data_IF_206784638823
#
_entry.id   IF_206784638823
#
_cell.length_a   1.000
_cell.length_b   1.000
_cell.length_c   1.000
_cell.angle_alpha   90.00
_cell.angle_beta   90.00
_cell.angle_gamma   90.00
#
_symmetry.space_group_name_H-M   'P 1'
#
loop_
_entity.id
_entity.type
_entity.pdbx_description
1 polymer ?
#
# COMPACT_ATOMS: atom_id res chain seq x y z
N UNK A 1 23.63 -2.97 43.22
CA UNK A 1 24.02 -3.82 42.16
C UNK A 1 23.04 -3.37 41.19
N UNK A 2 24.38 -2.75 40.39
CA UNK A 2 24.11 -2.37 38.99
C UNK A 2 23.91 -3.99 38.07
N UNK A 3 22.22 -4.25 37.67
CA UNK A 3 22.12 -4.93 36.94
C UNK A 3 23.23 -5.16 35.44
N UNK A 4 23.93 -6.47 35.50
CA UNK A 4 24.50 -6.81 34.05
C UNK A 4 23.85 -6.44 33.03
N UNK A 5 24.88 -5.78 31.87
CA UNK A 5 24.11 -5.52 30.61
C UNK A 5 23.41 -6.71 30.00
N UNK A 6 22.15 -6.87 29.87
CA UNK A 6 21.31 -8.17 29.63
C UNK A 6 22.15 -8.17 28.27
N UNK A 7 22.90 -9.51 27.73
CA UNK A 7 23.49 -9.67 26.66
C UNK A 7 22.09 -10.15 25.47
N UNK A 8 21.67 -9.08 24.62
CA UNK A 8 20.72 -9.48 23.74
C UNK A 8 21.14 -10.64 22.97
N UNK A 9 20.71 -11.86 22.64
CA UNK A 9 20.84 -12.40 21.85
C UNK A 9 20.83 -11.93 19.88
N UNK A 10 22.11 -12.56 19.30
CA UNK A 10 21.87 -12.14 17.91
C UNK A 10 20.26 -11.95 16.97
N UNK A 11 19.90 -10.72 16.70
CA UNK A 11 18.86 -10.67 15.45
C UNK A 11 17.70 -11.71 16.18
N UNK A 12 16.79 -11.77 17.31
CA UNK A 12 15.48 -12.39 16.93
C UNK A 12 14.80 -11.94 16.52
N UNK A 13 13.17 -13.13 16.57
CA UNK A 13 12.34 -13.07 15.90
C UNK A 13 11.43 -11.26 16.66
N UNK A 14 11.51 -10.73 17.47
CA UNK A 14 11.60 -9.30 18.07
C UNK A 14 11.76 -8.31 17.12
N UNK A 15 12.88 -8.55 16.59
CA UNK A 15 14.04 -7.38 15.95
C UNK A 15 13.23 -7.68 14.38
N UNK A 16 12.40 -8.63 13.68
CA UNK A 16 11.84 -8.62 12.67
C UNK A 16 10.60 -8.33 12.62
N UNK A 17 9.95 -8.59 13.89
CA UNK A 17 8.81 -8.00 13.70
C UNK A 17 8.55 -6.11 13.95
N UNK A 18 9.80 -6.02 14.61
CA UNK A 18 9.81 -4.23 14.96
C UNK A 18 10.65 -3.98 13.40
N UNK A 19 11.27 -4.58 12.49
CA UNK A 19 11.18 -4.19 11.15
C UNK A 19 10.21 -4.28 10.39
N UNK A 20 9.04 -5.38 10.29
CA UNK A 20 8.08 -5.77 9.53
C UNK A 20 6.94 -4.23 10.03
N UNK A 21 6.87 -3.89 11.27
CA UNK A 21 6.23 -3.03 11.52
C UNK A 21 6.55 -1.33 11.12
N UNK A 22 7.56 -1.22 11.23
CA UNK A 22 8.59 -0.21 10.75
C UNK A 22 8.00 0.48 9.27
N UNK A 23 8.57 -0.67 8.49
CA UNK A 23 8.05 -0.99 6.97
C UNK A 23 6.38 -0.41 6.51
N UNK A 24 5.44 -1.46 7.67
CA UNK A 24 4.02 -0.99 7.25
C UNK A 24 3.64 -0.10 7.70
N UNK A 25 4.48 1.03 9.06
CA UNK A 25 4.07 2.34 9.36
C UNK A 25 4.46 3.50 8.10
N UNK A 26 5.58 3.13 7.70
CA UNK A 26 6.37 3.98 6.38
C UNK A 26 5.49 3.74 5.42
N UNK A 27 4.62 3.08 5.02
CA UNK A 27 3.67 2.59 4.02
C UNK A 27 2.66 2.92 3.97
N UNK A 28 1.88 3.48 5.32
CA UNK A 28 1.05 3.93 5.79
C UNK A 28 1.11 5.68 5.66
N UNK A 29 1.92 5.81 6.19
CA UNK A 29 2.49 7.58 5.88
C UNK A 29 2.80 7.67 3.95
N UNK A 30 3.31 7.23 3.63
CA UNK A 30 3.23 6.74 2.26
C UNK A 30 1.58 6.94 1.41
N UNK A 31 0.92 6.19 1.70
CA UNK A 31 -0.29 6.02 1.80
C UNK A 31 -1.13 7.34 1.67
N UNK A 32 -1.27 8.30 3.40
CA UNK A 32 -1.76 8.78 3.08
C UNK A 32 -0.98 10.39 2.66
N UNK A 33 0.08 10.77 2.67
CA UNK A 33 0.60 11.37 1.85
C UNK A 33 0.70 11.83 0.73
N UNK A 34 0.10 10.26 -0.56
CA UNK A 34 -0.12 10.33 -1.99
C UNK A 34 -1.46 10.89 -1.93
N UNK A 35 -2.67 10.12 -0.66
CA UNK A 35 -3.95 10.72 -1.15
C UNK A 35 -3.87 12.20 -0.74
N UNK A 36 -3.40 12.58 -0.19
CA UNK A 36 -2.91 13.99 0.01
C UNK A 36 -2.93 14.93 -1.30
N UNK A 37 -1.66 14.76 -1.41
CA UNK A 37 -1.28 14.61 -3.11
C UNK A 37 -2.59 14.52 -4.40
N UNK A 38 -2.79 13.56 -4.39
CA UNK A 38 -4.07 13.21 -5.40
C UNK A 38 -5.29 14.03 -4.97
N UNK A 39 -5.48 14.59 -4.22
CA UNK A 39 -6.87 15.58 -3.79
C UNK A 39 -6.09 16.71 -4.40
N UNK A 40 -5.08 17.26 -4.11
CA UNK A 40 -4.06 18.39 -4.49
C UNK A 40 -4.32 18.34 -5.74
N UNK A 41 -3.90 17.62 -6.40
CA UNK A 41 -3.82 17.40 -8.10
C UNK A 41 -5.21 17.54 -8.45
N UNK A 42 -5.82 16.83 -8.07
CA UNK A 42 -7.93 16.96 -8.15
C UNK A 42 -8.63 18.85 -8.07
N UNK A 43 -7.91 19.37 -7.50
CA UNK A 43 -8.26 20.31 -6.96
C UNK A 43 -7.77 22.05 -8.11
N UNK A 44 -6.76 21.28 -8.20
CA UNK A 44 -5.52 22.03 -9.04
C UNK A 44 -6.18 21.75 -10.36
N UNK A 45 -6.69 20.68 -11.09
CA UNK A 45 -7.48 20.16 -12.49
C UNK A 45 -5.80 19.43 -12.81
N UNK A 46 -4.88 18.98 -11.91
CA UNK A 46 -4.00 18.42 -12.65
C UNK A 46 -4.08 17.10 -12.85
N UNK A 47 -4.07 16.33 -14.05
CA UNK A 47 -4.77 15.27 -14.61
C UNK A 47 -3.51 13.78 -14.03
N UNK A 48 -2.62 14.33 -13.39
CA UNK A 48 -1.96 13.57 -12.15
C UNK A 48 -2.48 12.71 -11.09
N UNK A 49 -4.04 13.35 -10.65
CA UNK A 49 -4.60 12.72 -9.63
C UNK A 49 -4.89 11.49 -9.98
N UNK A 50 -5.38 11.47 -11.81
CA UNK A 50 -5.74 10.45 -12.01
C UNK A 50 -4.58 8.60 -12.08
N UNK A 51 -3.36 8.68 -12.16
CA UNK A 51 -2.53 8.67 -12.18
C UNK A 51 -1.97 8.24 -10.38
N UNK A 52 -2.25 9.20 -9.77
CA UNK A 52 -2.03 8.88 -8.30
C UNK A 52 -3.18 7.44 -7.47
N UNK A 53 -4.73 7.98 -8.12
CA UNK A 53 -5.51 7.34 -7.99
C UNK A 53 -5.15 5.79 -8.25
N UNK A 54 -5.13 5.71 -9.48
CA UNK A 54 -4.99 4.72 -9.96
C UNK A 54 -3.87 3.78 -9.07
N UNK A 55 -2.49 3.56 -8.40
CA UNK A 55 -1.69 3.40 -7.62
C UNK A 55 -2.32 2.74 -6.63
N UNK A 56 -3.31 3.73 -6.22
CA UNK A 56 -3.89 3.00 -4.65
C UNK A 56 -5.03 1.92 -5.01
N UNK A 57 -5.74 1.88 -6.21
CA UNK A 57 -6.31 1.65 -6.62
C UNK A 57 -5.49 -0.32 -6.75
N UNK A 58 -4.23 -0.28 -7.24
CA UNK A 58 -3.52 -1.50 -7.53
C UNK A 58 -3.17 -1.53 -6.04
N UNK A 59 -3.24 -1.01 -4.57
CA UNK A 59 -2.49 -1.09 -4.07
C UNK A 59 -3.89 -1.97 -2.85
N UNK A 60 -4.91 -1.61 -3.18
CA UNK A 60 -5.97 -2.01 -2.94
C UNK A 60 -5.86 -3.34 -3.38
N UNK A 61 -6.25 -3.82 -5.11
CA UNK A 61 -5.88 -4.87 -5.55
C UNK A 61 -5.00 -5.91 -5.24
N UNK A 62 -3.34 -5.09 -4.78
CA UNK A 62 -3.06 -6.59 -5.02
C UNK A 62 -3.45 -6.99 -2.95
N UNK A 63 -2.99 -6.04 -2.32
CA UNK A 63 -3.67 -6.19 -0.72
C UNK A 63 -4.69 -7.75 -0.90
N UNK A 64 -5.68 -7.51 -1.24
CA UNK A 64 -6.79 -8.31 -2.12
C UNK A 64 -6.43 -9.98 -2.53
N UNK A 65 -5.52 -9.40 -3.34
CA UNK A 65 -5.09 -10.90 -4.03
C UNK A 65 -4.34 -11.56 -2.67
N UNK A 66 -3.72 -11.03 -2.25
CA UNK A 66 -2.84 -11.04 -0.96
C UNK A 66 -3.46 -12.14 0.05
N UNK A 67 -4.57 -11.71 0.58
CA UNK A 67 -5.55 -12.30 1.17
C UNK A 67 -6.44 -13.59 0.37
N UNK A 68 -6.65 -13.46 -0.55
CA UNK A 68 -6.50 -14.23 -1.23
C UNK A 68 -6.00 -15.87 -1.24
N UNK A 69 -4.48 -15.42 -1.61
CA UNK A 69 -3.49 -15.97 -1.48
C UNK A 69 -3.65 -17.29 0.29
N UNK A 70 -3.84 -16.08 1.47
CA UNK A 70 -3.96 -16.16 2.47
C UNK A 70 -4.93 -17.83 2.70
N UNK A 71 -6.18 -16.89 2.57
CA UNK A 71 -7.51 -17.60 2.90
C UNK A 71 -7.66 -17.83 1.95
N UNK A 72 -7.75 -17.88 0.52
CA UNK A 72 -8.31 -19.06 -0.39
C UNK A 72 -9.78 -18.65 -1.01
N UNK A 73 -10.16 -17.49 0.04
CA UNK A 73 -11.68 -17.20 -0.43
C UNK A 73 -12.31 -16.21 -1.49
N UNK A 74 -13.18 -16.70 -2.53
CA UNK A 74 -13.07 -16.36 -3.35
C UNK A 74 -13.59 -15.18 -4.01
N UNK A 75 -13.99 -14.23 -2.67
CA UNK A 75 -14.99 -12.98 -2.88
C UNK A 75 -13.67 -11.90 -2.83
N UNK A 76 -12.40 -11.78 -2.30
CA UNK A 76 -10.98 -11.52 -2.43
C UNK A 76 -10.63 -11.24 -3.85
N UNK A 77 -10.68 -12.42 -4.35
CA UNK A 77 -10.39 -12.65 -5.86
C UNK A 77 -10.94 -11.22 -6.50
N UNK A 78 -12.79 -11.74 -6.76
CA UNK A 78 -13.64 -11.11 -7.56
C UNK A 78 -13.45 -9.40 -7.21
N UNK A 79 -13.13 -8.68 -5.66
CA UNK A 79 -12.88 -7.74 -5.54
C UNK A 79 -11.80 -7.07 -6.03
N UNK A 80 -10.58 -7.81 -5.85
CA UNK A 80 -9.14 -7.59 -6.44
C UNK A 80 -9.21 -7.72 -7.86
N UNK A 81 -10.05 -8.30 -8.27
CA UNK A 81 -9.71 -8.02 -10.07
C UNK A 81 -11.11 -6.93 -10.36
N UNK A 82 -11.83 -5.95 -9.96
CA UNK A 82 -12.86 -4.95 -9.97
C UNK A 82 -11.54 -3.79 -9.86
N UNK A 83 -11.47 -3.91 -8.55
CA UNK A 83 -10.30 -2.94 -8.11
C UNK A 83 -9.07 -2.90 -8.94
N UNK A 84 -8.46 -3.83 -9.05
CA UNK A 84 -7.13 -3.87 -10.80
C UNK A 84 -7.89 -3.48 -12.00
N UNK A 85 -8.79 -3.83 -12.78
CA UNK A 85 -9.67 -3.35 -13.64
C UNK A 85 -9.59 -1.70 -13.77
N UNK A 86 -10.28 -1.02 -12.99
CA UNK A 86 -10.23 0.50 -12.59
C UNK A 86 -9.23 1.09 -12.08
N UNK A 87 -8.47 0.26 -11.60
CA UNK A 87 -7.00 0.72 -11.46
C UNK A 87 -6.05 0.98 -13.14
N UNK A 88 -6.18 -0.10 -13.80
CA UNK A 88 -6.00 0.07 -15.25
C UNK A 88 -6.72 0.85 -16.10
N UNK A 89 -8.02 1.24 -16.15
CA UNK A 89 -8.51 2.19 -16.71
C UNK A 89 -8.24 3.71 -16.50
N UNK A 90 -8.06 4.19 -15.02
CA UNK A 90 -7.46 5.19 -14.44
C UNK A 90 -6.15 5.70 -15.00
N UNK A 91 -5.22 4.48 -14.84
CA UNK A 91 -3.92 4.66 -15.62
C UNK A 91 -3.73 4.63 -17.17
N UNK A 92 -4.56 4.28 -17.83
CA UNK A 92 -4.55 3.97 -19.48
C UNK A 92 -5.45 5.55 -19.90
N UNK A 93 -5.98 6.20 -19.15
CA UNK A 93 -6.89 7.32 -19.26
C UNK A 93 -5.79 8.29 -18.58
N UNK A 94 -4.90 8.21 -17.49
CA UNK A 94 -3.89 9.18 -17.67
C UNK A 94 -3.28 9.37 -18.47
N UNK A 95 -2.58 8.39 -18.84
CA UNK A 95 -1.57 7.96 -20.02
C UNK A 95 -1.79 8.11 -21.19
N UNK A 96 -3.04 8.79 -21.88
CA UNK A 96 -3.75 8.91 -22.93
C UNK A 96 -4.17 10.65 -23.16
N UNK A 97 -4.48 11.31 -21.78
CA UNK A 97 -4.92 12.94 -21.31
C UNK A 97 -3.95 13.46 -20.45
N UNK A 98 -2.63 12.86 -20.01
CA UNK A 98 -1.72 13.42 -19.26
C UNK A 98 -0.89 14.24 -19.52
#
# INVERSE_FOLDING_TARGET
MKQPPRQRPLRDERDEQIKKDAQVYAMEWVIAITQILTIMCAVKGNPAWRGTLSLLFFGVAFTLFYHFKEYEEKPFKQVGVVFLAIGVALLVWFGVTG
#
